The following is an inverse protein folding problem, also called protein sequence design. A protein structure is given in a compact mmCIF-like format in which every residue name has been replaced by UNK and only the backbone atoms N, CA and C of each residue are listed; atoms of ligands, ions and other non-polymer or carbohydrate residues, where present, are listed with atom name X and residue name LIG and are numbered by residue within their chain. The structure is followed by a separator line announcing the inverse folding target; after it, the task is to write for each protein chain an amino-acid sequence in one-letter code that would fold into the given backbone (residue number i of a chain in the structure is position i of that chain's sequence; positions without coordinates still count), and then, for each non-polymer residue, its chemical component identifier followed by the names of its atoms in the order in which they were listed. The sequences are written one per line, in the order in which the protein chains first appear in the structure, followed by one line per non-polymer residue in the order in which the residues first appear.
data_IF_377580435670
#
_entry.id   IF_377580435670
#
_cell.length_a   1.000
_cell.length_b   1.000
_cell.length_c   1.000
_cell.angle_alpha   90.00
_cell.angle_beta   90.00
_cell.angle_gamma   90.00
#
_symmetry.space_group_name_H-M   'P 1'
#
loop_
_entity.id
_entity.type
_entity.pdbx_description
1 polymer ?
#
# COMPACT_ATOMS: atom_id res chain seq x y z
N UNK A 1 4.90 12.31 24.08
CA UNK A 1 4.60 10.79 24.28
C UNK A 1 4.77 9.78 22.59
N UNK A 2 5.57 10.17 22.11
CA UNK A 2 6.00 9.21 20.97
C UNK A 2 6.62 8.33 20.94
N UNK A 3 8.19 8.28 21.93
CA UNK A 3 8.81 7.64 22.08
C UNK A 3 8.39 6.23 22.37
N UNK A 4 7.91 5.91 23.43
CA UNK A 4 7.33 4.62 23.79
C UNK A 4 6.26 3.61 22.91
N UNK A 5 5.76 3.68 22.06
CA UNK A 5 4.90 3.31 20.69
C UNK A 5 5.92 3.30 20.02
N UNK A 6 6.51 3.73 19.54
CA UNK A 6 8.05 3.59 18.69
C UNK A 6 8.98 2.17 18.83
N UNK A 7 9.30 2.44 20.16
CA UNK A 7 10.04 1.11 21.50
C UNK A 7 9.43 0.01 21.06
N UNK A 8 8.13 -0.08 21.60
CA UNK A 8 7.39 -0.88 21.13
C UNK A 8 7.08 -2.05 20.05
N UNK A 9 7.21 -1.10 18.93
CA UNK A 9 6.83 -1.48 17.80
C UNK A 9 8.34 -1.83 16.91
N UNK A 10 9.40 -1.15 17.49
CA UNK A 10 10.80 -1.35 17.23
C UNK A 10 11.12 -2.79 17.98
N UNK A 11 10.57 -2.97 19.19
CA UNK A 11 11.11 -4.45 19.91
C UNK A 11 10.82 -5.90 19.40
N UNK A 12 11.44 -6.97 19.34
CA UNK A 12 10.94 -8.52 19.30
C UNK A 12 9.32 -8.74 19.47
N UNK A 13 8.86 -8.40 20.54
CA UNK A 13 7.35 -8.19 20.41
C UNK A 13 6.54 -7.98 19.55
N UNK A 14 7.12 -6.42 19.12
CA UNK A 14 6.39 -5.51 18.38
C UNK A 14 6.16 -6.42 16.82
N UNK A 15 7.67 -6.48 16.47
CA UNK A 15 7.40 -7.29 15.08
C UNK A 15 7.12 -8.64 15.24
N UNK A 16 7.24 -9.38 16.10
CA UNK A 16 6.30 -10.91 16.14
C UNK A 16 4.92 -10.51 15.82
N UNK A 17 4.40 -9.28 16.41
CA UNK A 17 2.60 -8.88 16.37
C UNK A 17 2.30 -8.59 14.78
N UNK A 18 3.37 -8.06 14.62
CA UNK A 18 3.38 -7.27 12.86
C UNK A 18 3.55 -8.71 12.02
N UNK A 19 4.44 -10.07 12.38
CA UNK A 19 4.56 -10.88 11.51
C UNK A 19 3.18 -11.95 11.40
N UNK A 20 2.86 -12.02 12.80
CA UNK A 20 0.93 -12.47 12.62
C UNK A 20 0.08 -11.99 11.94
N UNK A 21 0.07 -10.56 12.74
CA UNK A 21 -1.12 -9.52 11.16
C UNK A 21 -1.08 -10.06 9.80
N UNK A 22 -0.05 -9.95 9.29
CA UNK A 22 0.83 -10.22 7.82
C UNK A 22 0.32 -11.62 7.73
N UNK A 23 0.70 -12.43 8.55
CA UNK A 23 0.03 -14.16 7.92
C UNK A 23 -1.16 -14.09 8.14
N UNK A 24 -1.82 -13.59 8.81
CA UNK A 24 -3.39 -13.71 9.14
C UNK A 24 -3.75 -12.80 8.69
N UNK A 25 -3.11 -11.72 7.61
CA UNK A 25 -4.20 -10.44 7.50
C UNK A 25 -5.21 -10.58 6.59
N UNK A 26 -5.62 -11.44 5.87
CA UNK A 26 -6.80 -12.33 5.02
C UNK A 26 -7.83 -12.42 6.07
N UNK A 27 -7.64 -13.20 7.23
CA UNK A 27 -8.87 -12.96 8.23
C UNK A 27 -8.59 -11.98 8.75
N UNK A 28 -8.13 -10.87 9.17
CA UNK A 28 -8.30 -9.85 9.96
C UNK A 28 -8.53 -8.74 8.86
N UNK A 29 -8.18 -8.79 7.80
CA UNK A 29 -8.57 -7.04 7.49
C UNK A 29 -9.99 -7.09 7.20
N UNK A 30 -10.97 -8.15 7.32
CA UNK A 30 -12.37 -7.53 6.88
C UNK A 30 -13.37 -7.51 8.11
N UNK A 31 -12.93 -7.65 9.05
CA UNK A 31 -13.24 -7.16 10.59
C UNK A 31 -13.26 -6.15 11.01
N UNK A 32 -14.09 -5.66 11.86
CA UNK A 32 -14.30 -4.11 12.16
C UNK A 32 -12.94 -3.52 12.94
N UNK A 33 -12.90 -4.77 13.77
CA UNK A 33 -11.52 -4.45 14.71
C UNK A 33 -9.84 -3.90 13.69
N UNK A 34 -9.94 -4.39 12.73
CA UNK A 34 -8.97 -3.53 11.49
C UNK A 34 -9.10 -2.03 11.74
N UNK A 35 -10.12 -1.47 11.49
CA UNK A 35 -10.67 -0.43 11.63
C UNK A 35 -10.07 0.34 12.97
N UNK A 36 -9.56 -0.28 13.99
CA UNK A 36 -8.93 0.41 14.88
C UNK A 36 -7.48 -0.09 15.22
N UNK A 37 -7.06 -0.50 14.43
CA UNK A 37 -5.83 -0.10 13.96
C UNK A 37 -4.79 0.84 13.64
N UNK A 38 -4.03 1.27 14.14
CA UNK A 38 -2.86 3.11 14.21
C UNK A 38 -1.91 2.89 12.78
N UNK A 39 -2.63 4.00 12.21
CA UNK A 39 -1.76 4.21 10.60
C UNK A 39 -0.40 3.33 10.99
N UNK A 40 0.27 3.79 11.57
CA UNK A 40 1.81 3.18 11.39
C UNK A 40 1.66 1.72 11.65
N UNK A 41 1.33 0.99 12.06
CA UNK A 41 0.81 -0.65 11.78
C UNK A 41 0.11 -1.00 11.06
N UNK A 42 -0.93 -0.23 10.01
CA UNK A 42 -1.23 -0.48 8.92
C UNK A 42 -0.35 -0.30 7.95
N UNK A 43 0.46 1.15 7.83
CA UNK A 43 1.52 1.37 7.05
C UNK A 43 2.76 0.22 6.88
N UNK A 44 3.23 -0.57 8.75
CA UNK A 44 3.81 -1.18 8.68
C UNK A 44 3.04 -2.59 8.12
N UNK A 45 2.26 -3.33 8.12
CA UNK A 45 1.53 -4.39 7.47
C UNK A 45 1.71 -4.08 6.12
N UNK A 46 1.15 -2.99 5.08
CA UNK A 46 0.73 -3.05 3.93
C UNK A 46 2.25 -2.86 3.20
N UNK A 47 3.10 -2.81 3.84
CA UNK A 47 4.49 -2.33 3.21
C UNK A 47 5.36 -3.64 2.85
N UNK A 48 4.74 -4.83 3.41
CA UNK A 48 5.40 -6.13 3.52
C UNK A 48 5.01 -6.78 2.25
N UNK A 49 6.16 -6.93 1.69
CA UNK A 49 6.50 -8.46 0.26
C UNK A 49 5.53 -9.45 0.36
N UNK A 50 5.86 -10.42 1.66
CA UNK A 50 4.87 -11.35 1.95
C UNK A 50 3.82 -11.14 1.99
N UNK A 51 2.78 -10.23 2.07
CA UNK A 51 1.66 -9.99 2.48
C UNK A 51 0.59 -10.75 1.29
N UNK A 52 -0.29 -11.76 1.93
CA UNK A 52 -1.01 -13.01 1.67
C UNK A 52 -1.78 -12.45 0.63
N UNK A 53 -1.65 -11.21 -0.23
CA UNK A 53 -2.59 -10.30 -1.34
C UNK A 53 -2.65 -11.57 -2.81
N UNK A 54 -4.11 -11.36 -3.39
CA UNK A 54 -4.05 -12.10 -4.56
C UNK A 54 -3.29 -11.11 -5.52
N UNK A 55 -3.43 -10.32 -5.43
CA UNK A 55 -3.12 -8.73 -6.44
C UNK A 55 -2.93 -7.86 -5.57
N UNK A 56 -2.00 -6.85 -6.27
CA UNK A 56 -1.72 -5.66 -5.73
C UNK A 56 -3.26 -4.54 -5.37
N UNK A 57 -4.41 -4.62 -6.72
CA UNK A 57 -5.48 -4.15 -6.29
C UNK A 57 -5.90 -4.53 -5.57
N UNK A 58 -6.21 -6.02 -4.84
CA UNK A 58 -7.05 -6.37 -3.26
C UNK A 58 -6.27 -5.42 -1.96
N UNK A 59 -5.20 -5.17 -2.02
CA UNK A 59 -4.49 -4.46 -0.86
C UNK A 59 -4.56 -2.75 -1.25
N UNK A 60 -5.03 -1.91 -2.74
CA UNK A 60 -5.30 -1.37 -3.03
C UNK A 60 -6.99 -1.16 -2.50
N UNK A 61 -7.61 -1.63 -2.46
CA UNK A 61 -8.83 -1.90 -2.03
C UNK A 61 -9.02 -2.06 -0.87
N UNK A 62 -8.40 -2.48 0.07
CA UNK A 62 -7.90 -2.43 1.60
C UNK A 62 -7.72 -1.10 2.45
N UNK A 63 -6.74 -1.21 1.23
CA UNK A 63 -6.02 0.34 1.78
C UNK A 63 -6.89 1.69 1.94
N UNK A 64 -7.76 1.86 0.22
CA UNK A 64 -9.07 2.71 0.67
C UNK A 64 -10.06 2.40 1.53
N UNK A 65 -10.89 1.58 1.72
CA UNK A 65 -11.48 1.15 2.91
C UNK A 65 -10.83 1.32 4.21
N UNK A 66 -9.77 1.28 4.54
CA UNK A 66 -9.07 1.91 5.67
C UNK A 66 -9.16 3.51 5.65
N UNK A 67 -8.65 3.80 4.86
CA UNK A 67 -8.88 5.61 5.06
C UNK A 67 -10.44 6.02 4.85
N UNK A 68 -11.32 5.40 4.24
CA UNK A 68 -12.29 5.58 3.80
C UNK A 68 -13.47 5.56 5.90
N UNK A 69 -12.87 4.68 6.17
CA UNK A 69 -13.46 4.15 7.23
C UNK A 69 -13.78 5.12 8.44
N UNK A 70 -12.74 6.27 8.73
CA UNK A 70 -12.58 7.59 9.40
C UNK A 70 -12.36 9.03 8.47
N UNK A 71 -13.22 9.74 8.91
CA UNK A 71 -12.73 10.69 8.50
C UNK A 71 -11.28 11.81 8.48
N UNK A 72 -10.78 11.29 9.90
CA UNK A 72 -9.52 12.00 10.39
C UNK A 72 -8.19 11.25 9.68
N UNK A 73 -8.26 10.22 9.27
CA UNK A 73 -7.51 9.28 8.77
C UNK A 73 -6.82 9.81 7.48
N UNK A 74 -7.80 10.71 6.79
CA UNK A 74 -7.51 11.22 5.57
C UNK A 74 -6.24 12.17 5.54
N UNK A 75 -5.53 12.53 7.10
CA UNK A 75 -3.99 13.09 7.21
C UNK A 75 -2.53 11.79 6.94
N UNK A 76 -3.27 10.31 6.92
CA UNK A 76 -2.56 9.13 6.68
C UNK A 76 -2.75 8.71 4.96
N UNK A 77 -3.63 9.41 4.00
CA UNK A 77 -3.82 8.78 3.17
C UNK A 77 -2.70 8.91 2.09
N UNK A 78 -1.35 9.66 1.88
CA UNK A 78 -0.46 9.64 0.99
C UNK A 78 0.50 8.71 1.91
N UNK A 79 0.60 8.64 3.21
CA UNK A 79 1.65 7.19 2.94
C UNK A 79 1.06 6.04 3.08
N UNK A 80 -0.26 5.83 3.26
CA UNK A 80 -1.14 4.65 3.30
C UNK A 80 -0.81 4.12 1.54
N UNK A 81 -1.14 4.99 0.97
CA UNK A 81 -1.40 4.75 -0.72
C UNK A 81 -0.09 4.79 -1.14
N UNK A 82 1.21 5.10 -0.49
CA UNK A 82 2.79 4.99 -0.77
C UNK A 82 2.68 3.48 -1.20
N UNK A 83 2.24 2.75 -0.10
CA UNK A 83 2.57 1.67 0.22
C UNK A 83 2.31 0.69 -1.60
N UNK A 84 1.14 0.96 -2.32
CA UNK A 84 0.80 0.06 -3.29
C UNK A 84 1.87 1.00 -4.38
N UNK A 85 2.02 -0.48 -5.07
CA UNK A 85 2.88 -0.66 -6.27
C UNK A 85 2.23 -0.39 -7.63
N UNK A 86 2.08 0.46 -7.41
CA UNK A 86 1.20 0.47 -9.40
C UNK A 86 1.93 -0.11 -10.52
N UNK A 87 3.03 -0.44 -10.53
CA UNK A 87 3.44 -1.25 -11.58
C UNK A 87 3.20 -2.33 -11.27
N UNK A 88 2.76 -3.28 -10.42
CA UNK A 88 1.92 -4.34 -10.58
C UNK A 88 0.49 -4.42 -10.57
N UNK A 89 -0.39 -3.05 -10.89
CA UNK A 89 -1.44 -2.93 -11.09
C UNK A 89 -1.33 -3.03 -12.61
N UNK A 90 -3.13 -4.03 -13.47
CA UNK A 90 -3.15 -3.43 -14.88
C UNK A 90 -3.94 -1.78 -14.96
N UNK A 91 -4.11 -1.30 -16.20
CA UNK A 91 -4.62 -0.19 -15.99
C UNK A 91 -5.98 -0.15 -15.65
N UNK A 92 -6.53 -1.07 -16.03
CA UNK A 92 -8.03 -1.07 -15.92
C UNK A 92 -8.16 -1.29 -14.16
N UNK A 93 -7.47 -2.26 -13.64
CA UNK A 93 -7.56 -1.56 -11.86
C UNK A 93 -6.85 -0.28 -11.10
N UNK A 94 -6.06 0.16 -12.28
CA UNK A 94 -5.79 1.95 -12.12
C UNK A 94 -6.47 2.73 -11.85
N UNK A 95 -7.62 2.59 -12.85
CA UNK A 95 -8.68 3.38 -12.98
C UNK A 95 -9.41 2.99 -12.47
N UNK A 96 -10.14 2.01 -11.94
CA UNK A 96 -10.92 1.28 -10.70
C UNK A 96 -10.49 1.79 -9.63
N UNK A 97 -9.63 1.80 -9.12
CA UNK A 97 -8.64 2.22 -8.01
C UNK A 97 -9.28 4.15 -7.84
N UNK A 98 -8.84 4.80 -9.25
CA UNK A 98 -9.46 6.25 -9.35
C UNK A 98 -10.79 6.22 -8.98
N UNK A 99 -11.58 5.31 -9.52
CA UNK A 99 -13.04 5.44 -9.56
C UNK A 99 -13.08 5.28 -7.84
N UNK A 100 -13.01 4.30 -7.26
CA UNK A 100 -13.22 4.02 -5.79
C UNK A 100 -12.80 5.14 -4.51
N UNK A 101 -11.48 5.73 -5.23
CA UNK A 101 -11.27 7.17 -3.92
C UNK A 101 -12.50 7.92 -4.72
N UNK A 102 -12.48 8.20 -5.70
CA UNK A 102 -13.74 8.85 -5.98
C UNK A 102 -15.06 9.00 -5.65
N UNK A 103 -15.56 7.38 -4.98
CA UNK A 103 -16.48 7.56 -4.27
C UNK A 103 -16.23 7.49 -2.82
N UNK A 104 -15.28 8.38 -2.28
CA UNK A 104 -15.27 8.02 -0.61
C UNK A 104 -16.34 9.46 -0.25
N UNK A 105 -16.84 8.65 0.74
CA UNK A 105 -17.99 10.04 1.46
C UNK A 105 -17.56 11.28 2.05
N UNK A 106 -16.10 11.16 2.86
CA UNK A 106 -15.33 12.14 3.15
C UNK A 106 -13.65 12.66 2.20
N UNK A 107 -13.45 13.93 2.69
CA UNK A 107 -12.91 14.95 1.82
C UNK A 107 -11.96 14.08 0.40
N UNK A 108 -12.98 13.74 -0.44
CA UNK A 108 -12.91 12.79 -1.66
C UNK A 108 -11.98 13.24 -2.48
N UNK A 109 -11.86 14.97 -2.71
CA UNK A 109 -10.45 16.04 -3.53
C UNK A 109 -9.53 16.17 -2.67
N UNK A 110 -9.41 16.24 -0.95
CA UNK A 110 -7.79 16.10 -0.66
C UNK A 110 -7.47 14.61 -0.77
N UNK A 111 -8.50 13.29 -0.91
CA UNK A 111 -7.77 12.34 -0.29
C UNK A 111 -7.47 11.88 -2.12
N UNK A 112 -7.89 12.51 -3.54
CA UNK A 112 -7.50 12.14 -4.53
C UNK A 112 -6.20 13.21 -4.92
N UNK A 113 -6.19 14.49 -4.03
CA UNK A 113 -4.61 14.78 -4.75
C UNK A 113 -3.67 13.64 -3.62
N UNK A 114 -3.94 13.49 -2.56
CA UNK A 114 -2.71 12.89 -1.72
C UNK A 114 -2.65 11.29 -2.55
N UNK A 115 -3.47 10.67 -3.50
CA UNK A 115 -3.65 9.74 -4.21
C UNK A 115 -2.49 10.26 -5.10
N UNK A 116 -3.10 10.80 -6.10
CA UNK A 116 -2.48 11.11 -7.41
C UNK A 116 -0.72 11.69 -6.87
N UNK A 117 -0.36 12.32 -5.88
CA UNK A 117 0.91 12.47 -5.16
C UNK A 117 1.48 10.92 -4.91
N UNK A 118 1.29 10.11 -4.19
CA UNK A 118 1.55 9.23 -3.89
C UNK A 118 1.83 7.87 -4.88
N UNK A 119 0.98 7.76 -5.99
CA UNK A 119 1.15 7.42 -7.42
C UNK A 119 1.93 7.47 -8.07
N UNK A 120 2.80 8.53 -8.07
CA UNK A 120 3.10 9.43 -8.93
C UNK A 120 4.54 9.26 -8.19
N UNK A 121 5.22 8.79 -6.93
CA UNK A 121 6.02 9.35 -6.57
C UNK A 121 7.12 7.46 -6.80
N UNK A 122 8.65 8.22 -6.16
CA UNK A 122 9.14 7.08 -6.51
C UNK A 122 9.07 5.73 -5.96
N UNK A 123 8.03 5.82 -4.80
CA UNK A 123 8.24 4.72 -3.97
C UNK A 123 6.99 3.97 -5.01
N UNK A 124 5.66 4.52 -5.08
CA UNK A 124 4.91 3.52 -6.04
C UNK A 124 5.36 2.82 -7.47
N UNK A 125 6.51 3.32 -7.88
CA UNK A 125 7.52 2.71 -8.30
C UNK A 125 8.62 1.20 -8.35
N UNK A 126 8.82 1.43 -6.99
CA UNK A 126 9.22 0.69 -6.19
C UNK A 126 9.35 -1.26 -6.80
N UNK A 127 10.24 -1.55 -6.70
CA UNK A 127 10.73 -3.45 -6.86
C UNK A 127 11.34 -4.12 -5.65
N UNK A 128 11.11 -4.80 -5.32
CA UNK A 128 11.90 -5.87 -4.35
C UNK A 128 12.81 -6.78 -5.00
N UNK A 129 13.66 -6.41 -4.84
CA UNK A 129 15.26 -7.22 -5.74
C UNK A 129 16.16 -7.78 -4.53
N UNK A 130 15.24 -8.50 -3.74
CA UNK A 130 15.16 -9.35 -2.72
C UNK A 130 15.55 -11.01 -3.31
N UNK A 131 16.71 -11.25 -3.23
CA UNK A 131 16.10 -12.97 -4.28
C UNK A 131 15.58 -13.84 -3.24
N UNK A 132 15.96 -13.54 -1.80
CA UNK A 132 15.03 -14.76 -1.21
C UNK A 132 13.69 -14.26 -0.72
N UNK A 133 12.90 -13.40 -1.94
CA UNK A 133 11.14 -13.48 -2.07
C UNK A 133 10.97 -13.76 -3.59
N UNK A 134 11.79 -13.72 -4.34
CA UNK A 134 11.34 -14.16 -5.55
C UNK A 134 11.48 -15.89 -5.80
N UNK A 135 12.23 -16.62 -4.61
CA UNK A 135 11.63 -18.02 -4.99
C UNK A 135 10.89 -18.35 -4.18
N UNK A 136 10.08 -17.48 -3.36
CA UNK A 136 8.60 -18.22 -2.56
C UNK A 136 7.42 -17.52 -3.42
N UNK A 137 7.82 -16.55 -5.28
CA UNK A 137 7.02 -15.86 -5.86
C UNK A 137 6.15 -15.14 -5.07
N UNK A 138 6.72 -14.28 -3.89
CA UNK A 138 5.86 -13.24 -3.63
C UNK A 138 5.36 -12.37 -4.85
N UNK A 139 3.55 -12.55 -4.89
CA UNK A 139 2.85 -11.49 -5.77
C UNK A 139 2.82 -10.06 -5.69
N UNK A 140 3.38 -9.82 -4.76
CA UNK A 140 4.04 -8.18 -5.12
C UNK A 140 5.66 -8.11 -4.77
N UNK A 141 6.16 -9.17 -5.46
CA UNK A 141 7.69 -8.71 -5.98
C UNK A 141 7.22 -8.85 -7.27
N UNK A 142 7.54 -8.10 -8.11
CA UNK A 142 7.37 -7.86 -9.48
C UNK A 142 8.78 -8.71 -9.83
N UNK A 143 7.99 -9.27 -10.80
CA UNK A 143 9.05 -10.61 -11.66
C UNK A 143 9.80 -9.44 -12.16
N UNK A 144 10.76 -9.46 -11.86
CA UNK A 144 12.31 -9.03 -12.79
C UNK A 144 12.44 -8.91 -14.50
N UNK A 145 11.42 -10.21 -14.73
CA UNK A 145 11.86 -10.48 -16.34
C UNK A 145 10.43 -9.36 -17.62
N UNK A 146 9.61 -8.79 -16.58
CA UNK A 146 9.03 -7.76 -17.55
C UNK A 146 9.98 -6.60 -17.73
N UNK A 147 10.56 -6.16 -17.54
CA UNK A 147 11.23 -4.78 -17.34
C UNK A 147 12.20 -4.55 -18.55
N UNK A 148 13.19 -5.58 -19.01
CA UNK A 148 14.15 -5.35 -19.89
C UNK A 148 13.47 -4.87 -21.11
N UNK A 149 12.09 -4.42 -21.57
CA UNK A 149 11.68 -3.83 -22.66
C UNK A 149 11.12 -1.76 -21.86
N UNK A 150 11.61 -1.43 -20.69
CA UNK A 150 11.20 0.22 -20.69
C UNK A 150 12.62 0.99 -21.67
N UNK A 151 12.34 0.92 -22.83
CA UNK A 151 13.11 2.34 -23.48
C UNK A 151 12.71 3.53 -22.58
N UNK A 152 13.34 4.40 -22.50
CA UNK A 152 13.34 5.40 -22.00
C UNK A 152 12.62 6.75 -23.11
N UNK A 153 10.96 6.73 -22.69
CA UNK A 153 10.02 7.20 -23.53
C UNK A 153 10.92 8.75 -22.89
N UNK A 154 10.92 9.86 -23.61
CA UNK A 154 11.01 11.26 -22.88
C UNK A 154 9.82 11.81 -22.58
N UNK A 155 10.19 12.12 -21.85
CA UNK A 155 9.09 13.72 -21.57
C UNK A 155 9.37 14.77 -22.07
N UNK A 156 8.50 14.80 -23.26
CA UNK A 156 8.08 16.34 -23.58
C UNK A 156 7.33 16.92 -23.15
N UNK A 157 7.56 17.74 -22.02
CA UNK A 157 7.06 19.49 -22.02
C UNK A 157 6.92 19.97 -22.96
N UNK A 158 5.23 20.09 -23.37
CA UNK A 158 4.80 20.94 -24.24
C UNK A 158 4.14 22.33 -23.56
N UNK A 159 4.48 22.86 -23.41
CA UNK A 159 3.50 24.32 -22.78
C UNK A 159 2.60 24.85 -23.56
#
# INVERSE_FOLDING_TARGET
MLSDDRELLESDIGRRIIDIAVRDYRLIFKTQSFNDIPADIVIRIFDRCDLPVESEFELAQSAIAWVAARPERVRNAYRVFSCIRITNLTAEQHNDMINLINLMPYFTAAVSTLAYHAFNSADAYRVCTIGAHTEPHYKRCGDQMKRSHFTYAHFLVIV
#
